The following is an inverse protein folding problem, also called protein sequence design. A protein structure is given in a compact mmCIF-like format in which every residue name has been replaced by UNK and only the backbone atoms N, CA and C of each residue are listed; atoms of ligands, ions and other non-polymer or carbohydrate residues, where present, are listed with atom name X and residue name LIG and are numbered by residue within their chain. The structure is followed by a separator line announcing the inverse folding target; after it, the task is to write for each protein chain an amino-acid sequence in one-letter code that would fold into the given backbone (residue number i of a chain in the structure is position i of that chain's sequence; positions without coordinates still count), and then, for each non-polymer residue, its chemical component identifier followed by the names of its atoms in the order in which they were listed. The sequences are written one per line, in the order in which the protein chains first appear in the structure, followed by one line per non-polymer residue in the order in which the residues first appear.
data_IF_252035368024
#
_entry.id   IF_252035368024
#
_cell.length_a   1.000
_cell.length_b   1.000
_cell.length_c   1.000
_cell.angle_alpha   90.00
_cell.angle_beta   90.00
_cell.angle_gamma   90.00
#
_symmetry.space_group_name_H-M   'P 1'
#
loop_
_entity.id
_entity.type
_entity.pdbx_description
1 polymer ?
#
# COMPACT_ATOMS: atom_id res chain seq x y z
N UNK A 1 2.51 -15.03 -24.69
CA UNK A 1 1.79 -13.28 -24.76
C UNK A 1 0.92 -13.40 -23.38
N UNK A 2 1.26 -12.94 -22.12
CA UNK A 2 0.58 -13.19 -21.19
C UNK A 2 -0.48 -12.07 -21.05
N UNK A 3 -1.72 -11.82 -20.17
CA UNK A 3 -2.55 -10.78 -20.08
C UNK A 3 -3.25 -10.49 -18.87
N UNK A 4 -2.85 -9.35 -17.88
CA UNK A 4 -2.92 -9.25 -16.80
C UNK A 4 -3.44 -7.87 -16.91
N UNK A 5 -4.73 -8.14 -15.81
CA UNK A 5 -5.25 -7.20 -15.39
C UNK A 5 -4.90 -6.76 -14.06
N UNK A 6 -4.34 -5.40 -13.94
CA UNK A 6 -4.09 -4.74 -12.99
C UNK A 6 -5.29 -3.90 -12.18
N UNK A 7 -5.91 -4.17 -11.37
CA UNK A 7 -6.97 -3.57 -10.43
C UNK A 7 -6.46 -3.14 -9.11
N UNK A 8 -5.88 -2.14 -9.33
CA UNK A 8 -5.36 -0.59 -8.14
C UNK A 8 -5.46 0.61 -8.49
N UNK A 9 -5.51 1.41 -7.78
CA UNK A 9 -5.61 2.75 -7.85
C UNK A 9 -4.36 3.46 -8.37
N UNK A 10 -4.87 3.41 -9.16
CA UNK A 10 -2.89 4.39 -10.62
C UNK A 10 -2.78 6.05 -9.66
N UNK A 11 -3.19 6.44 -8.54
CA UNK A 11 -2.92 7.83 -8.45
C UNK A 11 -1.70 7.75 -7.44
N UNK A 12 -1.63 6.06 -6.88
CA UNK A 12 -0.41 5.94 -6.06
C UNK A 12 0.74 5.32 -6.45
N UNK A 13 1.51 5.87 -5.66
CA UNK A 13 2.69 5.31 -6.15
C UNK A 13 3.30 3.87 -6.38
N UNK A 14 2.38 3.21 -5.25
CA UNK A 14 2.74 1.87 -5.34
C UNK A 14 2.46 1.38 -6.33
N UNK A 15 1.25 1.60 -6.81
CA UNK A 15 0.66 0.93 -7.99
C UNK A 15 1.64 1.15 -9.46
N UNK A 16 1.88 2.46 -9.47
CA UNK A 16 3.02 2.73 -10.51
C UNK A 16 4.50 2.06 -10.60
N UNK A 17 4.99 2.01 -9.26
CA UNK A 17 6.22 0.71 -9.16
C UNK A 17 5.94 -0.70 -8.96
N UNK A 18 4.73 -1.16 -8.79
CA UNK A 18 4.22 -2.50 -9.04
C UNK A 18 4.53 -3.02 -10.29
N UNK A 19 4.00 -1.73 -11.02
CA UNK A 19 3.34 -2.11 -12.68
C UNK A 19 4.87 -1.61 -13.24
N UNK A 20 6.27 -0.93 -12.71
CA UNK A 20 7.46 -0.60 -13.64
C UNK A 20 8.03 -2.58 -13.16
N UNK A 21 8.48 -3.20 -11.95
CA UNK A 21 8.63 -4.31 -11.78
C UNK A 21 7.88 -5.13 -12.54
N UNK A 22 6.75 -5.14 -13.26
CA UNK A 22 6.18 -6.40 -13.87
C UNK A 22 6.87 -6.02 -15.12
N UNK A 23 6.69 -4.35 -15.64
CA UNK A 23 7.00 -3.99 -17.19
C UNK A 23 8.49 -4.50 -17.20
N UNK A 24 9.53 -4.84 -16.17
CA UNK A 24 10.78 -4.46 -16.22
C UNK A 24 11.42 -6.45 -16.48
N UNK A 25 10.79 -7.23 -15.69
CA UNK A 25 10.56 -8.55 -15.83
C UNK A 25 9.93 -8.98 -17.36
N UNK A 26 9.00 -8.17 -18.29
CA UNK A 26 8.60 -8.25 -19.33
C UNK A 26 9.06 -8.50 -20.23
N UNK A 27 9.99 -7.23 -20.33
CA UNK A 27 10.84 -6.76 -21.14
C UNK A 27 11.95 -8.03 -21.55
N UNK A 28 12.36 -8.43 -20.59
CA UNK A 28 13.47 -9.57 -20.91
C UNK A 28 13.36 -10.59 -21.63
N UNK A 29 11.41 -10.94 -21.95
CA UNK A 29 10.69 -11.96 -22.29
C UNK A 29 10.24 -11.47 -23.51
N UNK A 30 8.99 -12.65 -23.35
CA UNK A 30 8.05 -12.06 -24.32
C UNK A 30 7.28 -10.72 -23.61
N UNK A 31 6.48 -10.05 -24.46
CA UNK A 31 6.23 -8.90 -23.78
C UNK A 31 4.59 -9.17 -23.27
N UNK A 32 3.85 -8.20 -22.30
CA UNK A 32 2.97 -8.40 -21.60
C UNK A 32 1.92 -7.47 -22.26
N UNK A 33 0.48 -8.37 -22.15
CA UNK A 33 -0.48 -6.83 -22.36
C UNK A 33 -0.72 -6.70 -21.34
N UNK A 34 -0.86 -5.53 -20.51
CA UNK A 34 -1.30 -4.56 -19.01
C UNK A 34 -3.01 -4.01 -19.24
N UNK A 35 -3.87 -4.46 -18.44
CA UNK A 35 -5.14 -3.63 -18.51
C UNK A 35 -4.59 -3.19 -17.07
N UNK A 36 -4.96 -2.03 -16.76
CA UNK A 36 -5.05 -1.02 -16.09
C UNK A 36 -6.42 -0.86 -15.76
N UNK A 37 -7.16 -1.35 -14.57
CA UNK A 37 -8.49 -1.62 -14.11
C UNK A 37 -8.72 -0.54 -13.37
N UNK A 38 -9.62 0.47 -13.21
CA UNK A 38 -9.85 1.39 -11.85
C UNK A 38 -10.89 0.58 -10.63
N UNK A 39 -10.26 0.87 -9.27
CA UNK A 39 -11.11 0.44 -7.97
C UNK A 39 -12.71 0.65 -8.38
N UNK A 40 -13.08 2.20 -9.25
CA UNK A 40 -14.56 2.17 -9.67
C UNK A 40 -15.20 1.32 -10.32
N UNK A 41 -14.82 0.40 -10.80
CA UNK A 41 -14.86 -0.87 -12.15
C UNK A 41 -15.35 -1.35 -10.99
N UNK A 42 -14.50 -2.30 -10.06
CA UNK A 42 -15.03 -3.52 -9.11
C UNK A 42 -15.98 -2.49 -8.33
N UNK A 43 -16.16 -1.42 -7.69
CA UNK A 43 -17.13 -0.91 -6.90
C UNK A 43 -18.74 -0.79 -7.87
N UNK A 44 -18.28 -0.79 -8.77
CA UNK A 44 -19.72 -0.55 -9.60
C UNK A 44 -20.17 -2.39 -10.32
N UNK A 45 -19.50 -2.89 -10.36
CA UNK A 45 -20.12 -3.94 -11.25
C UNK A 45 -19.59 -5.24 -10.30
N UNK A 46 -19.01 -5.38 -9.25
CA UNK A 46 -18.63 -6.38 -8.40
C UNK A 46 -17.51 -7.00 -9.03
N UNK A 47 -17.13 -8.93 -8.35
CA UNK A 47 -16.41 -9.27 -8.75
C UNK A 47 -16.52 -10.04 -9.73
N UNK A 48 -18.01 -10.53 -9.78
CA UNK A 48 -18.79 -11.42 -11.24
C UNK A 48 -18.40 -10.00 -12.56
N UNK A 49 -18.88 -8.68 -12.04
CA UNK A 49 -18.51 -7.83 -13.31
C UNK A 49 -16.56 -8.06 -13.61
N UNK A 50 -16.26 -8.11 -12.71
CA UNK A 50 -14.75 -8.02 -13.41
C UNK A 50 -14.87 -9.49 -13.49
N UNK A 51 -14.73 -10.24 -13.31
CA UNK A 51 -14.51 -11.71 -13.73
C UNK A 51 -15.39 -11.85 -15.19
N UNK A 52 -15.99 -11.23 -15.21
CA UNK A 52 -17.13 -11.31 -16.62
C UNK A 52 -16.42 -10.64 -17.73
N UNK A 53 -15.84 -9.51 -17.42
CA UNK A 53 -15.13 -8.54 -18.30
C UNK A 53 -13.92 -9.50 -18.62
N UNK A 54 -12.64 -10.08 -17.40
CA UNK A 54 -11.55 -10.30 -17.74
C UNK A 54 -11.52 -12.21 -18.31
N UNK A 55 -12.75 -12.95 -18.18
CA UNK A 55 -13.17 -13.68 -19.22
C UNK A 55 -13.58 -13.32 -20.78
N UNK A 56 -13.72 -12.12 -20.90
CA UNK A 56 -13.61 -11.51 -22.47
C UNK A 56 -12.81 -11.14 -23.10
N UNK A 57 -11.78 -11.00 -22.06
CA UNK A 57 -10.36 -10.39 -22.62
C UNK A 57 -9.90 -11.33 -22.64
N UNK A 58 -9.90 -12.15 -22.08
CA UNK A 58 -9.05 -13.69 -21.89
C UNK A 58 -7.89 -13.34 -21.02
N UNK A 59 -8.01 -12.67 -19.96
CA UNK A 59 -6.87 -12.77 -19.39
C UNK A 59 -6.54 -13.83 -18.18
N UNK A 60 -5.21 -14.19 -18.42
CA UNK A 60 -4.46 -15.16 -17.80
C UNK A 60 -4.13 -14.91 -16.22
N UNK A 61 -4.06 -13.60 -16.14
CA UNK A 61 -4.26 -13.15 -14.23
C UNK A 61 -4.63 -11.44 -13.98
N UNK A 62 -4.90 -11.52 -12.63
CA UNK A 62 -5.22 -10.57 -12.08
C UNK A 62 -4.44 -10.37 -11.07
N UNK A 63 -3.96 -8.67 -10.75
CA UNK A 63 -3.48 -8.24 -9.37
C UNK A 63 -4.29 -7.31 -9.24
N UNK A 64 -5.01 -7.55 -7.82
CA UNK A 64 -5.61 -6.49 -7.28
C UNK A 64 -6.22 -6.26 -5.89
N UNK A 65 -6.87 -5.07 -5.72
CA UNK A 65 -6.77 -4.84 -3.80
C UNK A 65 -8.32 -5.68 -3.80
N UNK A 66 -8.20 -6.59 -3.06
CA UNK A 66 -9.58 -7.43 -3.15
C UNK A 66 -10.43 -7.14 -1.50
N UNK A 67 -11.64 -6.82 -1.51
CA UNK A 67 -12.16 -6.88 0.30
C UNK A 67 -12.49 -8.34 0.69
N UNK A 68 -12.55 -7.85 1.82
CA UNK A 68 -12.88 -9.05 2.43
C UNK A 68 -13.66 -10.20 2.55
N UNK A 69 -15.00 -9.67 1.72
CA UNK A 69 -15.81 -10.56 1.31
C UNK A 69 -15.76 -10.75 -0.09
N UNK A 70 -14.73 -10.39 -0.68
CA UNK A 70 -14.60 -11.00 -2.33
C UNK A 70 -14.32 -12.48 -2.62
N UNK A 71 -15.07 -12.64 -3.75
CA UNK A 71 -15.18 -14.34 -4.09
C UNK A 71 -14.08 -14.47 -4.47
N UNK A 72 -12.86 -14.24 -4.60
CA UNK A 72 -11.74 -14.48 -4.93
C UNK A 72 -11.32 -15.93 -5.91
N UNK A 73 -11.42 -17.19 -4.84
CA UNK A 73 -11.84 -18.33 -5.61
C UNK A 73 -12.56 -18.60 -7.38
N UNK A 74 -12.96 -17.65 -7.57
CA UNK A 74 -14.02 -17.35 -8.79
C UNK A 74 -12.76 -17.09 -9.62
N UNK A 75 -12.04 -16.85 -9.36
CA UNK A 75 -11.03 -16.74 -10.58
C UNK A 75 -10.30 -17.69 -10.53
N UNK A 76 -9.32 -18.45 -10.14
CA UNK A 76 -9.22 -19.72 -10.21
C UNK A 76 -10.19 -20.79 -10.89
N UNK A 77 -11.32 -21.13 -10.33
CA UNK A 77 -12.37 -22.00 -10.50
C UNK A 77 -12.21 -21.58 -12.07
N UNK A 78 -12.41 -20.16 -13.07
CA UNK A 78 -12.31 -19.80 -13.95
C UNK A 78 -10.87 -19.68 -15.05
N UNK A 79 -9.96 -20.47 -14.36
CA UNK A 79 -8.38 -20.59 -14.86
C UNK A 79 -7.49 -19.08 -14.96
N UNK A 80 -8.14 -18.25 -14.16
CA UNK A 80 -7.45 -16.87 -13.92
C UNK A 80 -6.29 -16.90 -12.66
N UNK A 81 -5.02 -16.60 -12.79
CA UNK A 81 -4.60 -16.40 -11.84
C UNK A 81 -4.89 -15.19 -10.99
N UNK A 82 -5.08 -15.47 -9.66
CA UNK A 82 -5.39 -14.22 -8.78
C UNK A 82 -4.25 -14.29 -7.41
N UNK A 83 -3.69 -12.67 -7.78
CA UNK A 83 -2.96 -12.63 -6.56
C UNK A 83 -3.19 -11.36 -6.16
N UNK A 84 -3.67 -11.31 -4.68
CA UNK A 84 -4.15 -10.23 -3.73
C UNK A 84 -2.99 -8.83 -3.30
N UNK A 85 -3.32 -8.07 -3.49
CA UNK A 85 -2.53 -6.59 -3.15
C UNK A 85 -2.94 -6.27 -1.87
N UNK A 86 -2.22 -6.82 -0.84
CA UNK A 86 -2.34 -5.91 0.87
C UNK A 86 -3.34 -4.58 0.89
N UNK A 87 -4.69 -5.40 1.42
CA UNK A 87 -5.75 -3.60 1.69
C UNK A 87 -6.10 -3.84 2.95
N UNK A 88 -7.25 -4.26 2.97
CA UNK A 88 -8.27 -4.80 4.18
C UNK A 88 -7.63 -6.12 5.22
N UNK A 89 -7.60 -7.19 4.08
CA UNK A 89 -7.20 -8.54 4.74
C UNK A 89 -5.97 -8.87 3.93
N UNK A 90 -5.53 -10.30 4.04
CA UNK A 90 -4.58 -11.25 3.34
C UNK A 90 -5.66 -12.45 3.68
N UNK A 91 -5.33 -12.51 1.86
CA UNK A 91 -6.16 -14.15 1.82
C UNK A 91 -5.64 -15.20 1.69
N UNK A 92 -6.19 -16.22 2.45
CA UNK A 92 -5.42 -17.56 2.52
C UNK A 92 -5.26 -18.62 1.40
N UNK A 93 -6.27 -18.31 0.63
CA UNK A 93 -6.58 -19.26 -0.54
C UNK A 93 -5.85 -18.47 -2.16
N UNK A 94 -5.62 -17.33 -2.37
CA UNK A 94 -4.63 -16.89 -3.16
C UNK A 94 -3.38 -16.23 -2.73
N UNK A 95 -1.93 -15.90 -3.29
CA UNK A 95 -0.86 -15.20 -2.89
C UNK A 95 -1.52 -14.04 -3.01
N UNK A 96 -0.85 -13.22 -1.67
CA UNK A 96 -0.81 -11.77 -1.24
C UNK A 96 0.71 -11.03 -1.55
N UNK A 97 0.51 -9.90 -2.00
CA UNK A 97 1.55 -8.73 -2.34
C UNK A 97 1.45 -8.32 -1.29
N UNK A 98 2.19 -8.71 -0.54
CA UNK A 98 2.95 -7.73 0.99
C UNK A 98 4.28 -7.28 1.23
N UNK A 99 4.46 -6.76 2.23
CA UNK A 99 5.62 -6.25 2.43
C UNK A 99 6.06 -6.54 4.19
N UNK A 100 7.41 -6.25 4.31
CA UNK A 100 7.65 -6.30 6.24
C UNK A 100 7.07 -5.02 6.49
N UNK A 101 6.01 -4.85 6.62
CA UNK A 101 5.23 -3.56 7.34
C UNK A 101 5.68 -3.20 9.01
N UNK A 102 5.61 -4.29 9.29
CA UNK A 102 6.18 -4.02 10.71
C UNK A 102 7.91 -3.68 11.32
N UNK A 103 8.54 -4.12 10.08
CA UNK A 103 9.95 -3.74 9.61
C UNK A 103 9.66 -2.32 9.77
N UNK A 104 9.11 -2.05 8.61
CA UNK A 104 9.21 -0.41 7.91
C UNK A 104 9.08 0.58 9.54
N UNK A 105 8.27 0.41 10.70
CA UNK A 105 7.70 0.67 11.23
C UNK A 105 8.50 0.93 12.21
N UNK A 106 9.32 0.03 12.53
CA UNK A 106 10.74 -0.35 13.47
C UNK A 106 11.65 0.46 12.93
N UNK A 107 11.95 0.36 11.84
CA UNK A 107 13.06 1.27 11.32
C UNK A 107 12.38 3.02 11.53
N UNK A 108 11.84 3.70 11.39
CA UNK A 108 10.89 5.03 10.92
C UNK A 108 11.30 4.59 12.26
N UNK A 109 11.15 4.44 13.80
CA UNK A 109 10.71 4.59 15.50
C UNK A 109 12.69 4.20 15.73
N UNK A 110 13.45 3.47 15.10
CA UNK A 110 14.86 3.63 15.41
C UNK A 110 15.92 4.96 14.57
N UNK A 111 15.06 4.99 13.22
CA UNK A 111 15.35 6.67 12.76
C UNK A 111 15.46 7.32 13.80
N UNK A 112 14.03 8.04 14.59
CA UNK A 112 13.85 8.80 14.98
C UNK A 112 14.08 9.20 16.46
N UNK A 113 14.50 7.71 17.30
CA UNK A 113 15.52 7.72 18.51
C UNK A 113 16.43 8.69 18.33
N UNK A 114 17.22 7.96 17.33
CA UNK A 114 18.75 7.77 17.00
C UNK A 114 18.79 9.76 16.52
N UNK A 115 18.25 10.54 16.24
CA UNK A 115 17.51 12.38 16.11
C UNK A 115 17.54 12.57 16.92
N UNK A 116 17.65 11.60 18.78
CA UNK A 116 17.12 12.33 20.09
C UNK A 116 15.73 12.24 20.07
N UNK A 117 14.53 12.63 19.26
CA UNK A 117 13.29 12.89 19.80
C UNK A 117 12.94 11.63 20.71
N UNK A 118 11.46 12.33 22.12
CA UNK A 118 11.50 11.65 22.73
C UNK A 118 9.40 11.19 23.06
N UNK A 119 9.44 11.97 21.81
CA UNK A 119 7.39 12.03 22.05
C UNK A 119 7.49 11.67 20.53
N UNK A 120 6.12 10.77 20.39
CA UNK A 120 6.27 10.05 19.33
C UNK A 120 4.36 9.69 18.59
N UNK A 121 4.37 10.40 17.29
CA UNK A 121 2.81 9.77 16.91
C UNK A 121 2.96 9.15 15.78
N UNK A 122 1.07 8.38 15.64
CA UNK A 122 1.24 8.32 14.31
C UNK A 122 0.07 8.29 13.83
N UNK A 123 0.25 8.47 12.73
CA UNK A 123 -1.35 9.06 11.82
C UNK A 123 -1.35 8.07 10.71
N UNK A 124 -2.44 7.24 10.25
CA UNK A 124 -2.68 6.20 9.81
C UNK A 124 -4.47 5.84 9.21
N UNK A 125 -4.46 4.49 9.02
CA UNK A 125 -5.70 4.41 8.66
C UNK A 125 -5.98 3.20 9.71
N UNK A 126 -7.60 2.87 10.03
CA UNK A 126 -8.12 1.71 9.89
C UNK A 126 -8.71 0.72 9.44
N UNK A 127 -8.23 -0.72 9.94
CA UNK A 127 -9.12 -2.10 9.27
C UNK A 127 -8.24 -1.79 7.33
N UNK A 128 -6.44 -1.21 7.88
CA UNK A 128 -5.93 -1.11 6.72
C UNK A 128 -4.48 -2.03 6.89
N UNK A 129 -4.53 -3.42 6.62
CA UNK A 129 -3.59 -4.50 6.98
C UNK A 129 -1.99 -3.44 7.24
N UNK A 130 -1.31 -2.47 5.64
CA UNK A 130 -0.71 -2.68 5.56
C UNK A 130 -0.33 -0.92 6.74
N UNK A 131 -1.93 -0.07 7.32
CA UNK A 131 -1.17 0.85 8.05
C UNK A 131 -1.13 0.12 9.81
N UNK A 132 -1.81 -0.80 9.95
CA UNK A 132 -1.91 -1.09 11.36
C UNK A 132 -1.17 -1.81 11.71
N UNK A 133 0.34 -2.87 10.58
CA UNK A 133 1.31 -3.51 10.72
C UNK A 133 2.50 -2.47 10.85
N UNK A 134 2.14 -1.15 10.26
CA UNK A 134 3.21 -0.09 10.02
C UNK A 134 3.12 0.64 11.39
N UNK A 135 1.93 0.96 12.12
CA UNK A 135 2.08 1.31 13.44
C UNK A 135 2.23 0.42 14.54
N UNK A 136 1.91 -0.77 14.32
CA UNK A 136 2.34 -1.44 15.16
C UNK A 136 3.88 -1.93 15.93
N UNK A 137 3.97 -1.74 14.38
CA UNK A 137 5.98 -1.89 14.55
C UNK A 137 6.59 -0.70 14.94
N UNK A 138 6.48 0.35 14.46
CA UNK A 138 6.52 1.58 15.39
C UNK A 138 6.54 1.94 16.98
N UNK A 139 4.95 1.53 17.02
CA UNK A 139 4.74 1.74 18.54
C UNK A 139 5.49 0.35 19.30
N UNK A 140 5.89 -0.64 18.81
CA UNK A 140 6.29 -1.67 19.88
C UNK A 140 7.43 -1.47 20.25
N UNK A 141 8.32 -0.89 18.97
CA UNK A 141 9.79 -0.39 19.34
C UNK A 141 9.95 0.89 20.20
N UNK A 142 8.83 1.68 20.20
CA UNK A 142 8.86 2.87 20.75
C UNK A 142 8.72 2.52 22.23
N UNK A 143 7.54 1.70 22.81
CA UNK A 143 7.13 1.04 23.95
C UNK A 143 9.12 0.24 24.60
N UNK A 144 9.30 -0.51 23.59
CA UNK A 144 10.97 -1.33 24.05
C UNK A 144 11.59 -0.71 24.00
N UNK A 145 11.81 0.66 23.50
CA UNK A 145 12.79 1.34 24.00
C UNK A 145 12.49 2.19 25.19
N UNK A 146 11.34 2.05 26.49
CA UNK A 146 10.35 2.64 27.50
C UNK A 146 10.07 4.29 27.27
N UNK A 147 9.98 4.56 25.94
CA UNK A 147 8.92 5.98 25.29
C UNK A 147 7.57 5.36 25.34
N UNK A 148 6.82 4.64 25.79
CA UNK A 148 5.90 4.00 25.66
C UNK A 148 4.59 5.15 26.20
N UNK A 149 4.52 6.02 26.84
CA UNK A 149 3.76 7.06 27.56
C UNK A 149 3.47 8.45 26.64
N UNK A 150 5.02 8.28 25.95
CA UNK A 150 5.43 8.92 25.03
C UNK A 150 4.46 9.15 23.48
N UNK A 151 3.77 7.92 23.32
CA UNK A 151 3.34 7.45 21.80
C UNK A 151 1.98 8.02 21.91
N UNK A 152 1.53 8.60 20.87
CA UNK A 152 0.38 9.05 20.16
C UNK A 152 -0.41 8.56 19.22
N UNK A 153 -1.74 8.45 19.26
CA UNK A 153 -1.85 7.59 17.29
C UNK A 153 -3.32 8.11 17.46
N UNK A 154 -3.51 8.29 15.86
CA UNK A 154 -4.58 8.89 15.05
C UNK A 154 -4.60 8.34 14.15
N UNK A 155 -5.73 7.64 14.08
CA UNK A 155 -5.90 6.45 13.08
C UNK A 155 -7.69 6.85 12.09
N UNK A 156 -8.01 7.46 11.47
CA UNK A 156 -8.81 6.99 10.57
C UNK A 156 -9.66 6.12 9.92
N UNK A 157 -10.88 5.99 9.74
CA UNK A 157 -11.34 5.16 8.97
C UNK A 157 -10.61 5.10 7.40
N UNK A 158 -10.75 4.44 6.37
CA UNK A 158 -10.62 5.03 5.19
C UNK A 158 -11.55 5.62 4.71
N UNK A 159 -11.38 6.61 4.02
CA UNK A 159 -12.33 7.34 3.42
C UNK A 159 -12.52 6.77 2.41
N UNK A 160 -13.83 6.64 1.68
CA UNK A 160 -14.88 6.25 0.64
C UNK A 160 -13.99 7.45 -0.65
N UNK A 161 -13.95 8.40 -0.08
CA UNK A 161 -13.60 10.11 -0.85
C UNK A 161 -11.78 10.12 -0.36
N UNK A 162 -11.15 9.60 -0.52
CA UNK A 162 -9.32 10.08 -0.72
C UNK A 162 -9.40 11.16 -0.80
N UNK A 163 -9.75 11.69 -1.61
CA UNK A 163 -9.36 13.50 -1.77
C UNK A 163 -10.16 14.33 -0.46
N UNK A 164 -11.07 13.86 -0.11
CA UNK A 164 -11.63 14.35 1.24
C UNK A 164 -11.17 14.61 2.40
N UNK A 165 -10.51 15.04 3.25
CA UNK A 165 -10.44 15.03 4.88
C UNK A 165 -10.82 16.49 5.65
N UNK A 166 -11.32 16.26 6.38
CA UNK A 166 -11.68 16.82 7.52
C UNK A 166 -10.31 17.41 8.07
N UNK A 167 -9.99 18.69 7.85
CA UNK A 167 -8.56 19.39 8.46
C UNK A 167 -9.19 19.81 9.97
N UNK A 168 -10.02 20.17 10.38
CA UNK A 168 -10.38 20.25 11.82
C UNK A 168 -10.07 19.45 13.42
N UNK A 169 -10.63 18.05 12.85
CA UNK A 169 -10.24 17.25 13.61
C UNK A 169 -8.74 16.70 14.16
N UNK A 170 -8.37 16.75 13.33
CA UNK A 170 -6.96 16.92 12.43
C UNK A 170 -5.92 17.60 13.64
N UNK A 171 -5.95 19.19 12.63
CA UNK A 171 -5.43 19.89 13.05
C UNK A 171 -5.74 20.60 15.24
N UNK A 172 -6.76 20.05 15.42
CA UNK A 172 -7.33 19.96 17.27
C UNK A 172 -6.24 18.80 17.61
N UNK A 173 -6.10 17.65 17.52
CA UNK A 173 -5.36 16.34 17.33
C UNK A 173 -3.83 17.19 17.43
N UNK A 174 -2.99 17.37 16.43
CA UNK A 174 -1.83 18.12 16.75
C UNK A 174 -1.68 19.26 17.76
N UNK A 175 -1.86 20.27 17.55
CA UNK A 175 -2.00 20.94 18.93
C UNK A 175 -2.17 20.37 20.17
N UNK A 176 -2.71 19.24 20.36
CA UNK A 176 -2.71 18.93 21.26
C UNK A 176 -1.20 17.86 21.86
N UNK A 177 -0.74 17.72 20.86
CA UNK A 177 0.81 17.04 21.08
C UNK A 177 1.52 17.65 21.80
N UNK A 178 2.69 16.94 22.62
CA UNK A 178 4.03 17.95 22.65
C UNK A 178 4.75 17.92 22.05
N UNK A 179 5.92 18.68 21.91
CA UNK A 179 6.69 19.08 21.26
C UNK A 179 8.02 18.72 21.77
N UNK A 180 8.81 18.78 21.38
CA UNK A 180 9.35 18.53 19.64
C UNK A 180 9.13 17.08 19.54
N UNK A 181 8.42 17.00 18.13
CA UNK A 181 7.29 15.82 18.26
C UNK A 181 8.11 14.78 17.05
N UNK A 182 8.21 13.63 16.84
CA UNK A 182 8.46 12.45 15.76
C UNK A 182 7.12 12.35 15.14
N UNK A 183 6.30 12.33 14.09
CA UNK A 183 5.61 11.61 13.65
C UNK A 183 5.39 10.98 12.61
N UNK A 184 5.64 9.90 12.56
CA UNK A 184 4.79 8.75 11.08
C UNK A 184 3.80 8.49 10.79
N UNK A 185 3.70 8.94 9.38
CA UNK A 185 2.33 8.86 8.23
C UNK A 185 2.46 7.76 8.09
N UNK A 186 1.18 6.88 8.22
CA UNK A 186 0.92 5.41 7.08
C UNK A 186 1.50 5.57 5.78
N UNK A 187 1.45 6.50 5.21
CA UNK A 187 2.07 7.05 3.93
C UNK A 187 2.31 7.98 3.20
N UNK A 188 2.92 8.12 2.26
CA UNK A 188 3.43 9.78 1.93
C UNK A 188 1.66 10.68 1.56
N UNK A 189 0.97 10.25 1.23
CA UNK A 189 0.02 11.02 1.14
C UNK A 189 -0.66 11.31 2.57
N UNK A 190 -0.70 11.11 3.44
CA UNK A 190 -1.27 11.11 4.86
C UNK A 190 -0.04 12.07 5.34
N UNK A 191 1.68 11.89 5.27
CA UNK A 191 2.14 12.57 5.32
C UNK A 191 2.15 14.46 4.73
N UNK A 192 2.01 14.32 3.62
CA UNK A 192 1.77 15.53 3.25
C UNK A 192 0.46 16.30 3.99
N UNK A 193 -0.31 15.46 4.19
CA UNK A 193 -2.08 15.90 4.62
C UNK A 193 -1.57 16.69 6.26
N UNK A 194 -0.58 16.33 7.07
CA UNK A 194 0.07 16.40 8.30
C UNK A 194 0.82 17.61 8.25
N UNK A 195 2.08 17.82 7.05
CA UNK A 195 2.82 19.00 6.62
C UNK A 195 1.46 20.29 6.36
N UNK A 196 0.74 19.51 5.79
CA UNK A 196 -0.18 21.02 5.23
C UNK A 196 -1.14 21.31 6.11
N UNK A 197 -1.37 20.77 7.40
CA UNK A 197 -2.18 21.32 8.67
C UNK A 197 -1.18 21.89 9.06
N UNK A 198 0.25 21.36 9.70
CA UNK A 198 1.05 22.05 10.23
C UNK A 198 1.98 23.62 9.62
N UNK A 199 1.67 23.47 8.66
CA UNK A 199 2.05 24.54 7.74
C UNK A 199 1.11 25.92 7.78
N UNK A 200 -0.48 25.55 8.22
CA UNK A 200 -1.52 26.42 8.65
C UNK A 200 -1.70 26.84 9.98
N UNK A 201 -0.99 25.95 10.76
CA UNK A 201 -0.93 26.50 11.91
C UNK A 201 0.44 26.56 12.77
N UNK A 202 1.17 27.22 11.54
CA UNK A 202 2.46 28.16 11.86
C UNK A 202 3.81 26.96 12.71
N UNK A 203 3.57 25.61 12.64
CA UNK A 203 3.98 24.81 13.43
C UNK A 203 5.76 24.23 12.57
N UNK A 204 6.58 24.80 12.95
CA UNK A 204 7.87 24.39 11.94
C UNK A 204 8.17 22.78 12.02
N UNK A 205 8.17 22.64 10.56
CA UNK A 205 9.04 21.44 10.57
C UNK A 205 10.52 21.57 10.05
N UNK A 206 11.55 21.03 10.16
CA UNK A 206 11.38 19.91 11.62
C UNK A 206 11.11 20.01 13.21
N UNK A 207 11.31 20.62 13.45
CA UNK A 207 12.20 21.53 14.89
C UNK A 207 11.12 20.98 15.53
N UNK A 208 9.35 21.29 15.40
CA UNK A 208 8.76 21.40 16.51
C UNK A 208 7.92 19.98 15.73
N UNK A 209 7.54 19.60 14.83
CA UNK A 209 7.03 18.25 14.06
C UNK A 209 8.17 17.80 13.32
N UNK A 210 8.75 17.00 13.31
CA UNK A 210 9.61 16.28 12.59
C UNK A 210 8.69 14.94 12.14
N UNK A 211 8.27 15.02 10.00
CA UNK A 211 6.88 14.24 9.49
C UNK A 211 7.99 13.17 8.99
N UNK A 212 7.64 11.84 8.98
CA UNK A 212 8.37 10.71 7.92
C UNK A 212 7.11 10.05 7.65
N UNK A 213 6.93 9.62 5.97
CA UNK A 213 5.95 9.39 4.96
C UNK A 213 6.44 7.43 4.89
N UNK A 214 6.08 7.00 3.81
CA UNK A 214 6.56 5.65 3.48
C UNK A 214 5.94 5.82 1.61
N UNK A 215 6.63 4.93 1.10
CA UNK A 215 6.28 4.45 -0.11
C UNK A 215 7.25 4.94 -1.51
N UNK A 216 7.94 6.57 -0.89
CA UNK A 216 9.03 7.61 -1.56
C UNK A 216 8.16 7.84 -2.85
N UNK A 217 7.03 8.85 -2.44
CA UNK A 217 6.42 9.28 -3.75
C UNK A 217 7.18 10.49 -4.34
N UNK A 218 7.82 10.95 -5.46
CA UNK A 218 8.49 11.48 -5.45
C UNK A 218 7.74 12.69 -6.00
N UNK A 219 6.85 12.52 -6.26
CA UNK A 219 5.85 13.64 -6.55
C UNK A 219 5.34 14.40 -5.27
N UNK A 220 4.32 13.58 -4.52
CA UNK A 220 4.02 13.59 -3.24
C UNK A 220 4.86 14.74 -2.26
N UNK A 221 5.85 13.74 -2.03
CA UNK A 221 7.42 13.90 -1.27
C UNK A 221 7.52 15.66 -1.72
N UNK A 222 7.47 15.54 -2.95
CA UNK A 222 7.79 17.42 -3.34
C UNK A 222 6.76 18.48 -3.65
N UNK A 223 5.55 18.18 -2.52
CA UNK A 223 4.63 19.34 -2.95
C UNK A 223 4.58 19.96 -1.46
N UNK A 224 5.64 19.61 -0.30
CA UNK A 224 5.27 20.45 0.93
C UNK A 224 6.78 20.81 0.65
N UNK A 225 7.17 22.17 1.76
CA UNK A 225 8.18 22.72 1.77
C UNK A 225 8.74 23.13 3.55
N UNK A 226 9.64 22.11 4.33
CA UNK A 226 10.43 21.45 3.19
C UNK A 226 9.83 19.53 2.51
N UNK A 227 10.50 19.16 1.79
CA UNK A 227 10.24 17.77 1.25
C UNK A 227 10.26 17.29 2.34
N UNK A 228 8.95 16.58 2.09
CA UNK A 228 8.58 15.40 2.78
C UNK A 228 9.41 14.22 2.81
N UNK A 229 9.86 14.06 4.05
CA UNK A 229 11.30 12.83 4.50
C UNK A 229 9.89 11.06 4.07
N UNK A 230 10.93 10.17 3.11
CA UNK A 230 9.96 9.00 3.26
C UNK A 230 10.66 7.72 3.54
N UNK A 231 10.59 6.79 4.20
CA UNK A 231 10.81 5.46 3.65
C UNK A 231 10.50 4.74 2.53
N UNK A 232 11.90 4.44 1.54
CA UNK A 232 11.50 3.81 0.84
C UNK A 232 11.63 2.29 0.53
N UNK A 233 10.30 1.93 0.12
CA UNK A 233 9.83 0.03 0.03
C UNK A 233 10.44 -0.54 -1.67
N UNK A 234 11.21 -1.55 -1.95
CA UNK A 234 11.46 -1.47 -2.81
C UNK A 234 10.09 -2.38 -3.74
N UNK A 235 9.41 -1.71 -3.88
CA UNK A 235 8.23 -2.30 -4.82
C UNK A 235 8.24 -2.48 -6.00
N UNK A 236 9.35 -2.14 -6.94
CA UNK A 236 10.00 -2.59 -7.91
C UNK A 236 9.95 -4.08 -7.95
N UNK A 237 11.03 -4.32 -7.10
CA UNK A 237 11.32 -5.87 -6.72
C UNK A 237 9.86 -6.35 -6.49
N UNK A 238 9.15 -6.36 -5.92
CA UNK A 238 7.64 -6.91 -5.92
C UNK A 238 7.04 -6.97 -6.75
N UNK A 239 7.20 -6.19 -7.86
CA UNK A 239 6.39 -6.05 -9.01
C UNK A 239 7.04 -7.25 -9.92
N UNK A 240 8.20 -7.47 -10.16
CA UNK A 240 9.08 -8.55 -10.40
C UNK A 240 9.14 -9.47 -9.85
N UNK A 241 9.21 -9.69 -9.04
CA UNK A 241 8.71 -11.13 -8.46
C UNK A 241 7.48 -11.61 -8.42
N UNK A 242 6.16 -10.64 -8.77
CA UNK A 242 5.17 -11.12 -9.10
C UNK A 242 4.75 -11.30 -10.21
N UNK A 243 5.17 -10.74 -11.27
CA UNK A 243 5.08 -10.88 -12.72
C UNK A 243 6.49 -12.84 -12.83
N UNK A 244 7.29 -12.93 -11.97
CA UNK A 244 7.54 -13.87 -12.10
C UNK A 244 6.62 -15.36 -11.67
N UNK A 245 6.24 -14.83 -10.43
CA UNK A 245 5.18 -16.09 -10.20
C UNK A 245 4.24 -15.95 -11.02
N UNK A 246 3.64 -15.14 -11.86
CA UNK A 246 2.51 -15.42 -12.76
C UNK A 246 3.33 -16.31 -13.48
N UNK A 247 3.82 -15.89 -14.44
CA UNK A 247 4.48 -16.46 -15.20
C UNK A 247 4.72 -17.84 -15.42
N UNK A 248 5.44 -18.60 -14.22
CA UNK A 248 5.23 -20.04 -13.93
C UNK A 248 3.75 -20.58 -13.08
N UNK A 249 2.79 -20.10 -13.03
CA UNK A 249 1.58 -20.07 -12.82
C UNK A 249 1.10 -20.70 -13.96
N UNK A 250 0.97 -19.19 -14.78
CA UNK A 250 0.40 -19.87 -16.16
C UNK A 250 1.05 -20.83 -16.70
N UNK A 251 2.22 -20.85 -16.94
CA UNK A 251 3.31 -22.28 -17.71
C UNK A 251 2.70 -23.80 -16.77
N UNK A 252 2.49 -23.66 -15.93
CA UNK A 252 1.56 -25.25 -15.19
C UNK A 252 0.77 -25.46 -15.57
N UNK A 253 -0.48 -24.35 -15.36
CA UNK A 253 -1.79 -24.29 -15.90
C UNK A 253 -1.95 -24.82 -17.40
N UNK A 254 -1.12 -24.22 -18.56
CA UNK A 254 -0.77 -24.72 -19.70
C UNK A 254 0.14 -26.28 -20.08
N UNK A 255 0.67 -26.64 -19.08
CA UNK A 255 1.01 -28.05 -19.31
C UNK A 255 0.30 -29.38 -18.69
N UNK A 256 -0.90 -28.84 -17.84
CA UNK A 256 -2.25 -30.22 -17.36
C UNK A 256 -2.85 -29.79 -18.53
N UNK A 257 -2.66 -30.36 -19.77
CA UNK A 257 -3.59 -30.90 -20.68
C UNK A 257 -3.90 -32.54 -20.24
N UNK A 258 -5.29 -32.53 -19.88
CA UNK A 258 -6.17 -33.67 -19.89
C UNK A 258 -5.80 -34.25 -20.52
N UNK A 259 -5.19 -35.86 -20.46
CA UNK A 259 -5.06 -36.80 -21.14
C UNK A 259 -6.33 -37.58 -21.15
N UNK A 260 -7.20 -37.55 -21.30
CA UNK A 260 -8.26 -38.29 -21.78
C UNK A 260 -8.55 -38.31 -22.90
N UNK A 261 -7.69 -39.63 -23.96
CA UNK A 261 -8.30 -40.10 -25.31
C UNK A 261 -7.82 -41.31 -24.67
N UNK A 262 -8.78 -42.06 -24.09
CA UNK A 262 -9.28 -43.30 -24.66
C UNK A 262 -10.25 -43.59 -23.83
#
# INVERSE_FOLDING_TARGET
MIRLILLTDFTEAFAHNLLRGILEYSKEREPWVVCRMPPSYKQSHGIPGVLKWAKKWQADAIIAQFDDDDEVELFRKNGIIALAQDFKSRFSVIPNITSEYKLTGQMAADFFLQKGFRNFAFYGYENVVWSEERCMGFRDRIIEKGFGDNFFEYQKQPLENLWYYESEPLASWIKSLPHPLALMACDDTQGNKIMEVCRVLGIKIPEEIAVLGVDNDEIICSLSDPPLSSVNLNIVKGGYEAAQLIERSVSYTHLTLPTNSL
#
